data_IF_772495757831
#
_entry.id   IF_772495757831
#
_cell.length_a   1.000
_cell.length_b   1.000
_cell.length_c   1.000
_cell.angle_alpha   90.00
_cell.angle_beta   90.00
_cell.angle_gamma   90.00
#
_symmetry.space_group_name_H-M   'P 1'
#
loop_
_entity.id
_entity.type
_entity.pdbx_description
1 polymer ?
#
# COMPACT_ATOMS: atom_id res chain seq x y z
N UNK A 1 1.45 18.08 2.81
CA UNK A 1 0.58 17.40 4.48
C UNK A 1 -0.56 16.73 3.59
N UNK A 2 -0.01 15.07 3.49
CA UNK A 2 -1.43 14.52 3.89
C UNK A 2 -1.50 13.66 5.02
N UNK A 3 -2.42 14.66 5.81
CA UNK A 3 -2.73 13.87 6.83
C UNK A 3 -3.62 12.89 6.92
N UNK A 4 -4.05 11.47 7.39
CA UNK A 4 -5.17 10.51 7.43
C UNK A 4 -6.64 11.07 7.47
N UNK A 5 -7.03 11.09 6.11
CA UNK A 5 -8.52 11.42 5.93
C UNK A 5 -9.29 11.16 6.91
N UNK A 6 -10.17 11.99 7.90
CA UNK A 6 -11.31 11.45 8.68
C UNK A 6 -12.36 10.69 8.66
N UNK A 7 -12.41 10.26 7.03
CA UNK A 7 -13.63 9.97 6.30
C UNK A 7 -13.66 8.58 5.90
N UNK A 8 -13.91 7.29 6.22
CA UNK A 8 -13.59 5.79 6.03
C UNK A 8 -13.94 5.98 4.52
N UNK A 9 -15.04 6.47 3.92
CA UNK A 9 -15.52 6.53 2.49
C UNK A 9 -15.72 7.89 2.65
N UNK A 10 -15.49 8.88 1.60
CA UNK A 10 -15.67 10.06 0.87
C UNK A 10 -16.93 9.73 0.12
N UNK A 11 -18.31 9.99 0.36
CA UNK A 11 -19.85 9.37 0.12
C UNK A 11 -20.06 11.16 -1.32
N UNK A 12 -19.47 11.55 -1.12
CA UNK A 12 -19.40 12.62 -2.14
C UNK A 12 -18.78 11.80 -3.85
N UNK A 13 -17.63 11.64 -3.51
CA UNK A 13 -17.44 10.11 -5.30
C UNK A 13 -17.98 9.19 -5.04
N UNK A 14 -18.51 8.65 -3.88
CA UNK A 14 -19.10 7.82 -4.32
C UNK A 14 -20.52 7.41 -4.61
N UNK A 15 -21.10 8.61 -4.13
CA UNK A 15 -22.76 8.88 -4.76
C UNK A 15 -22.37 9.39 -6.32
N UNK A 16 -21.42 9.78 -6.76
CA UNK A 16 -21.44 10.02 -8.27
C UNK A 16 -21.21 8.49 -9.31
N UNK A 17 -20.96 7.53 -8.47
CA UNK A 17 -20.44 6.02 -8.72
C UNK A 17 -22.26 5.52 -8.78
N UNK A 18 -22.67 5.42 -7.72
CA UNK A 18 -24.22 4.91 -7.00
C UNK A 18 -24.71 5.65 -8.22
N UNK A 19 -24.93 6.98 -8.27
CA UNK A 19 -25.97 7.87 -9.27
C UNK A 19 -25.97 6.96 -11.12
N UNK A 20 -24.98 6.22 -10.94
CA UNK A 20 -25.35 5.61 -12.75
C UNK A 20 -25.64 3.92 -12.41
N UNK A 21 -26.23 3.97 -11.16
CA UNK A 21 -27.43 2.78 -10.48
C UNK A 21 -28.86 3.05 -11.37
N UNK A 22 -28.23 4.40 -11.40
CA UNK A 22 -30.41 4.51 -12.15
C UNK A 22 -30.54 4.40 -13.82
N UNK A 23 -29.22 4.06 -14.18
CA UNK A 23 -28.97 3.58 -16.19
C UNK A 23 -28.77 2.01 -16.06
N UNK A 24 -28.13 1.60 -14.94
CA UNK A 24 -27.20 0.16 -14.90
C UNK A 24 -27.57 -0.05 -13.13
N UNK A 25 -28.44 -1.01 -12.95
CA UNK A 25 -28.87 -1.38 -11.72
C UNK A 25 -27.55 -2.25 -11.32
N UNK A 26 -27.22 -1.70 -10.34
CA UNK A 26 -26.30 -3.02 -9.61
C UNK A 26 -24.52 -2.56 -9.98
N UNK A 27 -24.75 -1.80 -11.07
CA UNK A 27 -23.45 -1.48 -11.75
C UNK A 27 -21.77 -0.77 -10.80
N UNK A 28 -22.70 -0.20 -9.31
CA UNK A 28 -21.79 0.64 -8.46
C UNK A 28 -21.57 -0.68 -7.28
N UNK A 29 -22.53 -1.71 -6.83
CA UNK A 29 -22.13 -2.23 -6.36
C UNK A 29 -21.31 -3.78 -6.81
N UNK A 30 -21.43 -4.22 -7.81
CA UNK A 30 -20.04 -4.72 -8.95
C UNK A 30 -18.87 -3.98 -8.67
N UNK A 31 -18.82 -3.16 -9.00
CA UNK A 31 -17.25 -2.36 -8.56
C UNK A 31 -16.68 -2.55 -7.55
N UNK A 32 -17.67 -1.87 -6.62
CA UNK A 32 -16.95 -2.49 -5.24
C UNK A 32 -16.81 -3.67 -4.96
N UNK A 33 -17.09 -4.67 -5.45
CA UNK A 33 -16.75 -6.32 -5.03
C UNK A 33 -15.35 -6.37 -5.80
N UNK A 34 -15.44 -6.07 -7.10
CA UNK A 34 -14.44 -6.54 -7.99
C UNK A 34 -13.26 -5.41 -7.37
N UNK A 35 -13.30 -4.70 -6.59
CA UNK A 35 -12.54 -3.57 -5.74
C UNK A 35 -11.88 -4.52 -4.96
N UNK A 36 -12.97 -4.92 -3.93
CA UNK A 36 -12.33 -5.62 -2.69
C UNK A 36 -11.45 -7.40 -3.25
N UNK A 37 -12.05 -7.94 -3.96
CA UNK A 37 -11.14 -9.08 -4.92
C UNK A 37 -9.89 -8.51 -5.29
N UNK A 38 -9.52 -7.31 -5.72
CA UNK A 38 -8.41 -6.71 -6.13
C UNK A 38 -7.85 -6.78 -5.35
N UNK A 39 -8.07 -6.02 -4.43
CA UNK A 39 -7.52 -5.16 -2.81
C UNK A 39 -6.65 -6.06 -2.27
N UNK A 40 -8.09 -7.50 -1.78
CA UNK A 40 -7.21 -8.37 -1.52
C UNK A 40 -5.83 -9.40 -2.06
N UNK A 41 -5.92 -9.48 -3.58
CA UNK A 41 -4.56 -10.12 -4.23
C UNK A 41 -3.92 -9.35 -3.68
N UNK A 42 -3.97 -7.82 -4.51
CA UNK A 42 -2.69 -7.09 -4.18
C UNK A 42 -2.22 -7.44 -3.05
N UNK A 43 -2.93 -7.01 -1.84
CA UNK A 43 -2.19 -7.12 -0.49
C UNK A 43 -1.50 -8.61 -0.32
N UNK A 44 -1.96 -9.60 -0.62
CA UNK A 44 -1.22 -10.95 -0.93
C UNK A 44 0.33 -10.61 -1.45
N UNK A 45 0.33 -10.06 -3.15
CA UNK A 45 1.24 -9.92 -3.08
C UNK A 45 2.43 -8.95 -2.57
N UNK A 46 1.85 -7.89 -1.58
CA UNK A 46 2.47 -7.34 -1.26
C UNK A 46 3.43 -8.20 0.51
N UNK A 47 2.43 -8.77 0.68
CA UNK A 47 3.22 -9.64 1.75
C UNK A 47 4.15 -10.38 1.49
N UNK A 48 3.94 -11.33 0.25
CA UNK A 48 4.99 -11.84 -0.58
C UNK A 48 6.49 -11.09 -0.37
N UNK A 49 6.27 -10.53 -1.03
CA UNK A 49 7.53 -9.77 -1.75
C UNK A 49 8.24 -8.92 -0.28
N UNK A 50 7.35 -8.67 0.60
CA UNK A 50 7.69 -7.91 1.86
C UNK A 50 8.49 -9.67 2.26
N UNK A 51 7.99 -10.32 2.50
CA UNK A 51 8.56 -11.94 2.79
C UNK A 51 10.38 -12.23 2.70
N UNK A 52 9.75 -12.31 0.68
CA UNK A 52 10.88 -12.23 0.20
C UNK A 52 12.16 -11.80 0.22
N UNK A 53 11.60 -10.60 0.50
CA UNK A 53 12.71 -9.37 0.51
C UNK A 53 13.37 -9.71 1.90
N UNK A 54 12.92 -10.03 3.08
CA UNK A 54 13.89 -10.02 4.68
C UNK A 54 14.18 -11.23 4.38
N UNK A 55 13.79 -12.60 3.60
CA UNK A 55 14.63 -13.46 3.57
C UNK A 55 16.16 -12.99 2.75
N UNK A 56 15.57 -12.23 1.63
CA UNK A 56 17.12 -12.03 0.89
C UNK A 56 18.36 -11.26 1.80
N UNK A 57 17.52 -10.17 2.55
CA UNK A 57 18.04 -9.07 4.02
C UNK A 57 19.21 -10.26 4.87
N UNK A 58 18.29 -11.21 5.16
CA UNK A 58 18.61 -12.37 6.14
C UNK A 58 19.97 -13.45 5.88
N UNK A 59 19.60 -13.51 4.51
CA UNK A 59 20.37 -14.48 3.96
C UNK A 59 22.13 -13.96 3.82
N UNK A 60 22.27 -12.96 3.70
CA UNK A 60 23.92 -11.83 4.18
C UNK A 60 24.12 -11.75 5.26
N UNK A 61 23.37 -11.81 6.51
CA UNK A 61 24.00 -11.67 8.01
C UNK A 61 24.48 -12.57 8.43
N UNK A 62 24.58 -14.04 7.90
CA UNK A 62 25.19 -15.50 7.95
C UNK A 62 26.56 -15.21 7.73
N UNK A 63 27.39 -14.89 8.33
CA UNK A 63 28.86 -14.87 8.34
C UNK A 63 29.63 -15.71 9.02
N UNK A 64 30.09 -17.32 8.74
CA UNK A 64 31.06 -17.84 9.41
C UNK A 64 32.23 -18.43 8.61
N UNK A 65 31.58 -18.07 7.10
CA UNK A 65 33.17 -18.28 6.36
C UNK A 65 33.70 -17.51 5.75
N UNK A 66 34.99 -17.54 5.30
CA UNK A 66 35.53 -16.81 4.87
C UNK A 66 35.91 -16.44 3.29
N UNK A 67 34.23 -17.18 2.66
CA UNK A 67 34.81 -17.61 1.04
C UNK A 67 33.88 -16.83 0.04
N UNK A 68 33.05 -15.78 0.58
CA UNK A 68 31.86 -15.82 -0.68
C UNK A 68 31.23 -14.28 -1.39
N UNK A 69 31.86 -14.15 -2.50
CA UNK A 69 32.37 -13.04 -3.53
C UNK A 69 31.07 -12.50 -3.65
N UNK A 70 30.09 -12.73 -2.86
CA UNK A 70 28.97 -12.05 -3.33
C UNK A 70 27.79 -11.39 -3.17
N UNK A 71 28.82 -9.79 -2.49
CA UNK A 71 27.86 -9.16 -1.84
C UNK A 71 27.72 -7.75 -2.74
N UNK A 72 27.69 -7.86 -4.20
CA UNK A 72 27.91 -6.82 -5.19
C UNK A 72 26.35 -7.10 -5.79
N UNK A 73 25.60 -7.76 -5.64
CA UNK A 73 23.94 -7.97 -6.31
C UNK A 73 23.15 -8.05 -5.76
N UNK A 74 23.09 -7.93 -4.18
CA UNK A 74 21.71 -7.87 -3.18
C UNK A 74 21.22 -6.85 -3.20
N UNK A 75 22.10 -5.65 -2.94
CA UNK A 75 21.21 -4.41 -2.99
C UNK A 75 20.04 -3.54 -4.25
N UNK A 76 20.47 -4.33 -5.41
CA UNK A 76 20.15 -3.79 -6.83
C UNK A 76 18.97 -4.64 -6.90
N UNK A 77 19.07 -5.57 -6.11
CA UNK A 77 18.05 -6.85 -6.42
C UNK A 77 16.46 -6.40 -5.67
N UNK A 78 17.46 -5.90 -4.50
CA UNK A 78 16.48 -5.73 -2.96
C UNK A 78 15.72 -4.01 -3.62
N UNK A 79 16.04 -3.36 -4.41
CA UNK A 79 15.73 -2.03 -4.56
C UNK A 79 14.48 -2.08 -6.06
N UNK A 80 14.46 -3.51 -6.95
CA UNK A 80 14.06 -3.71 -7.76
C UNK A 80 12.76 -4.40 -7.28
N UNK A 81 12.56 -4.88 -5.83
CA UNK A 81 11.11 -5.81 -5.18
C UNK A 81 11.05 -4.34 -4.33
N UNK A 82 11.84 -3.33 -3.80
CA UNK A 82 10.74 -1.59 -3.50
C UNK A 82 10.18 -1.36 -4.29
N UNK A 83 10.61 -0.99 -5.29
CA UNK A 83 10.05 -0.43 -6.52
C UNK A 83 9.15 -1.17 -7.17
N UNK A 84 8.71 -2.56 -7.13
CA UNK A 84 7.81 -3.32 -7.20
C UNK A 84 6.43 -3.28 -6.08
N UNK A 85 6.60 -2.81 -5.17
CA UNK A 85 6.04 -3.04 -3.67
C UNK A 85 5.84 -0.98 -4.10
N UNK A 86 6.24 -0.29 -4.20
CA UNK A 86 5.48 1.03 -4.78
C UNK A 86 4.84 0.89 -5.81
N UNK A 87 5.08 0.15 -6.77
CA UNK A 87 3.86 -0.15 -8.20
C UNK A 87 2.65 -0.56 -7.67
N UNK A 88 2.97 -1.85 -7.09
CA UNK A 88 1.24 -2.41 -5.76
C UNK A 88 0.92 -0.61 -5.07
N UNK A 89 1.57 -0.66 -4.76
CA UNK A 89 0.94 0.52 -3.49
C UNK A 89 0.62 1.94 -3.96
N UNK A 90 0.86 2.28 -5.65
CA UNK A 90 0.53 3.29 -6.62
C UNK A 90 -0.81 2.52 -7.28
N UNK A 91 -1.09 1.79 -7.63
CA UNK A 91 -1.95 0.92 -8.25
C UNK A 91 -3.33 0.89 -7.65
N UNK A 92 -3.25 0.21 -6.16
CA UNK A 92 -4.10 -0.04 -5.14
C UNK A 92 -4.80 1.65 -4.50
N UNK A 93 -3.76 2.27 -4.59
CA UNK A 93 -3.67 3.88 -4.49
C UNK A 93 -5.04 4.55 -4.98
N UNK A 94 -4.75 4.37 -6.73
CA UNK A 94 -5.20 4.46 -7.50
C UNK A 94 -6.65 4.07 -7.41
N UNK A 95 -6.74 2.95 -7.73
CA UNK A 95 -8.43 1.94 -7.32
C UNK A 95 -9.12 2.68 -6.37
N UNK A 96 -8.68 2.91 -5.04
CA UNK A 96 -9.01 3.10 -3.86
C UNK A 96 -9.71 4.58 -3.92
N UNK A 97 -8.93 5.57 -4.38
CA UNK A 97 -9.16 6.99 -4.46
C UNK A 97 -10.20 7.20 -5.78
N UNK A 98 -10.23 6.56 -6.69
CA UNK A 98 -11.19 6.41 -7.52
C UNK A 98 -13.15 5.85 -7.35
N UNK A 99 -12.90 4.97 -6.05
CA UNK A 99 -14.05 4.70 -5.53
C UNK A 99 -14.42 5.67 -4.23
N UNK A 100 -13.73 6.54 -3.62
CA UNK A 100 -14.11 7.24 -2.26
C UNK A 100 -13.37 6.59 -1.33
N UNK A 101 -12.39 5.63 -1.38
CA UNK A 101 -12.00 4.35 -0.09
C UNK A 101 -10.81 5.47 0.13
N UNK A 102 -10.65 6.77 0.56
CA UNK A 102 -10.00 7.42 0.74
C UNK A 102 -8.77 6.94 1.53
N UNK A 103 -9.17 6.47 3.36
CA UNK A 103 -7.97 5.92 4.00
C UNK A 103 -7.24 4.85 3.90
N UNK A 104 -7.94 3.80 2.76
CA UNK A 104 -7.28 2.55 2.26
C UNK A 104 -6.32 3.13 1.19
N UNK A 105 -6.77 4.29 0.15
CA UNK A 105 -5.85 4.78 -0.50
C UNK A 105 -4.91 5.76 0.06
N UNK A 106 -4.84 6.02 1.50
CA UNK A 106 -3.88 7.30 2.04
C UNK A 106 -2.92 6.15 2.40
N UNK A 107 -3.09 4.57 2.89
CA UNK A 107 -1.88 3.91 3.32
C UNK A 107 -1.65 3.40 2.52
N UNK A 108 -1.71 3.16 1.04
CA UNK A 108 -1.50 2.39 -0.09
C UNK A 108 -0.25 3.55 -0.55
N UNK A 109 -0.78 4.86 -0.55
CA UNK A 109 0.78 6.23 -0.81
C UNK A 109 0.98 6.18 0.25
N UNK A 110 1.20 5.75 1.31
CA UNK A 110 2.16 5.03 2.24
C UNK A 110 3.62 4.18 1.91
N UNK A 111 2.75 3.01 1.91
CA UNK A 111 3.62 1.36 0.94
C UNK A 111 4.08 2.54 -0.42
N UNK A 112 3.76 3.15 -1.60
CA UNK A 112 4.04 3.58 -2.25
C UNK A 112 5.56 4.57 -1.89
N UNK A 113 5.34 5.34 -0.99
CA UNK A 113 6.50 6.15 -1.05
C UNK A 113 7.56 5.44 -0.28
N UNK A 114 6.89 4.62 0.78
CA UNK A 114 8.41 3.78 1.18
C UNK A 114 8.98 2.97 0.46
N UNK A 115 8.47 2.08 -0.98
CA UNK A 115 9.06 1.59 -2.08
C UNK A 115 9.77 2.42 -2.76
N UNK A 116 9.34 3.92 -3.06
CA UNK A 116 10.78 4.82 -3.23
C UNK A 116 12.09 5.53 -2.49
N UNK A 117 11.87 4.75 -1.18
CA UNK A 117 13.22 4.89 -0.11
C UNK A 117 12.12 6.47 0.72
N UNK A 118 10.94 7.07 0.64
CA UNK A 118 10.92 7.58 1.51
C UNK A 118 10.00 7.59 2.94
N UNK A 119 10.95 8.11 3.65
CA UNK A 119 11.32 7.17 5.10
C UNK A 119 10.10 8.12 6.20
N UNK A 120 9.50 8.86 5.61
CA UNK A 120 8.77 10.28 6.34
C UNK A 120 7.63 9.15 6.47
N UNK A 121 7.75 8.99 7.86
CA UNK A 121 6.21 8.42 8.42
C UNK A 121 5.06 9.50 8.80
N UNK A 122 4.36 9.48 9.07
CA UNK A 122 3.09 9.52 9.38
C UNK A 122 3.18 10.62 10.77
N UNK A 123 4.01 12.19 10.90
CA UNK A 123 4.29 12.61 11.84
C UNK A 123 2.73 13.45 12.46
N UNK A 124 1.78 12.64 12.50
CA UNK A 124 0.29 13.30 13.00
C UNK A 124 0.25 14.46 14.35
N UNK A 125 2.09 14.99 14.66
CA UNK A 125 1.64 16.28 14.75
C UNK A 125 2.60 17.33 14.33
N UNK A 126 1.97 17.74 13.13
CA UNK A 126 2.53 19.46 13.12
C UNK A 126 3.52 19.20 11.69
N UNK A 127 3.12 20.10 10.90
CA UNK A 127 3.95 21.22 9.94
C UNK A 127 4.83 20.47 9.83
N UNK A 128 5.13 20.13 8.87
CA UNK A 128 6.29 19.68 7.69
C UNK A 128 6.68 20.09 6.24
N UNK A 129 7.04 20.57 5.60
CA UNK A 129 7.01 20.90 3.92
C UNK A 129 7.73 19.91 3.30
N UNK A 130 6.92 19.35 2.35
CA UNK A 130 7.62 17.85 1.60
C UNK A 130 8.74 18.43 0.56
N UNK A 131 9.94 17.68 0.21
CA UNK A 131 10.84 18.02 -0.81
C UNK A 131 10.32 17.28 -1.53
N UNK A 132 9.37 17.70 -2.69
CA UNK A 132 9.71 16.37 -4.10
C UNK A 132 10.74 16.51 -4.81
N UNK A 133 11.77 16.15 -4.55
CA UNK A 133 13.00 15.83 -5.05
C UNK A 133 14.30 14.74 -4.77
N UNK A 134 14.47 13.99 -6.14
CA UNK A 134 15.89 13.16 -6.69
C UNK A 134 15.22 11.58 -6.67
N UNK A 135 15.51 10.99 -7.90
CA UNK A 135 15.61 10.10 -7.93
C UNK A 135 16.79 9.05 -7.13
N UNK A 136 16.37 8.70 -6.62
CA UNK A 136 17.74 7.63 -5.62
C UNK A 136 17.16 6.42 -5.50
N UNK A 137 18.20 5.29 -5.59
CA UNK A 137 17.59 3.69 -5.17
C UNK A 137 17.42 3.77 -3.97
N UNK A 138 16.05 3.16 -3.63
CA UNK A 138 14.95 3.35 -2.52
C UNK A 138 16.06 2.94 -0.97
N UNK A 139 16.54 1.80 -1.46
CA UNK A 139 17.75 1.22 -0.15
C UNK A 139 19.36 1.72 -0.61
N UNK A 140 19.85 2.15 0.21
CA UNK A 140 21.50 2.34 0.11
C UNK A 140 22.19 1.46 0.63
N UNK A 141 21.98 0.35 1.58
CA UNK A 141 22.05 -0.77 2.37
C UNK A 141 20.73 -1.34 3.58
N UNK A 142 21.13 -2.82 3.33
CA UNK A 142 19.99 -3.37 4.35
C UNK A 142 19.49 -2.71 5.11
N UNK A 143 20.17 -2.12 6.36
CA UNK A 143 19.14 -1.56 7.28
C UNK A 143 18.46 -0.69 6.99
N UNK A 144 18.65 0.24 5.56
CA UNK A 144 17.54 1.07 5.02
C UNK A 144 16.38 0.13 4.23
N UNK A 145 16.93 -1.05 3.87
CA UNK A 145 15.98 -1.69 3.00
C UNK A 145 14.68 -2.49 3.94
N UNK A 146 14.98 -2.81 5.43
CA UNK A 146 14.67 -3.15 6.54
C UNK A 146 13.76 -2.34 7.17
N UNK A 147 14.34 -1.17 7.28
CA UNK A 147 13.36 0.21 7.75
C UNK A 147 12.27 0.26 6.59
N UNK A 148 12.33 0.18 5.22
CA UNK A 148 11.26 0.60 4.64
C UNK A 148 10.48 -0.61 4.47
N UNK A 149 10.95 -1.85 4.75
CA UNK A 149 10.18 -3.10 4.81
C UNK A 149 9.04 -2.88 5.96
N UNK A 150 9.90 -2.63 7.16
CA UNK A 150 8.94 -2.09 7.87
C UNK A 150 7.42 -1.46 8.00
N UNK A 151 8.14 -0.18 7.54
CA UNK A 151 7.04 0.86 7.34
C UNK A 151 5.90 0.27 5.90
N UNK A 152 6.37 -0.31 5.12
CA UNK A 152 5.56 -1.39 4.26
C UNK A 152 4.91 -2.15 4.86
N UNK A 153 4.91 -3.23 5.60
CA UNK A 153 4.37 -4.04 6.15
C UNK A 153 3.01 -3.31 7.34
N UNK A 154 3.60 -1.98 8.39
CA UNK A 154 2.99 -1.59 9.03
C UNK A 154 1.59 -0.56 8.46
N UNK A 155 2.46 -0.07 6.89
CA UNK A 155 1.28 0.53 6.03
C UNK A 155 0.35 -0.31 5.79
N UNK A 156 0.77 -1.73 5.51
CA UNK A 156 -0.45 -2.90 4.90
C UNK A 156 -1.57 -3.15 6.21
N UNK A 157 -0.89 -3.56 7.81
CA UNK A 157 -1.74 -3.58 8.37
C UNK A 157 -2.81 -2.62 8.38
N UNK A 158 -2.33 -1.44 8.47
CA UNK A 158 -3.46 -0.54 8.44
C UNK A 158 -4.16 0.01 7.59
N UNK A 159 -3.84 -0.52 5.89
CA UNK A 159 -4.53 -0.61 4.98
C UNK A 159 -5.60 -1.91 4.64
N UNK A 160 -5.37 -3.00 5.30
CA UNK A 160 -6.34 -3.97 6.29
C UNK A 160 -7.39 -3.35 7.18
N UNK A 161 -6.55 -3.05 7.95
CA UNK A 161 -7.82 -2.62 8.79
C UNK A 161 -8.89 -1.28 8.33
N UNK A 162 -8.28 -0.47 7.81
CA UNK A 162 -9.35 0.51 6.80
C UNK A 162 -10.17 -0.35 6.16
N UNK A 163 -9.64 -1.11 5.13
CA UNK A 163 -10.90 -2.22 4.52
C UNK A 163 -11.85 -2.60 4.95
N UNK A 164 -11.38 -3.39 5.80
CA UNK A 164 -12.42 -3.90 6.85
C UNK A 164 -13.50 -2.94 7.63
N UNK A 165 -13.40 -2.13 7.97
CA UNK A 165 -13.49 -0.92 7.99
C UNK A 165 -14.56 -0.36 6.72
N UNK A 166 -14.24 0.00 6.13
CA UNK A 166 -15.44 0.14 4.68
C UNK A 166 -15.64 -0.49 4.73
N UNK A 167 -15.50 -2.17 4.02
CA UNK A 167 -16.36 -2.93 4.05
C UNK A 167 -17.81 -3.10 5.03
N UNK A 168 -17.83 -2.78 6.33
CA UNK A 168 -18.90 -2.44 7.25
C UNK A 168 -19.19 -1.23 7.42
N UNK A 169 -18.99 0.20 6.82
CA UNK A 169 -19.79 1.26 6.20
C UNK A 169 -20.76 0.74 5.21
N UNK A 170 -20.04 0.53 3.84
CA UNK A 170 -20.40 -0.12 2.49
C UNK A 170 -21.80 -1.28 2.69
N UNK A 171 -21.40 -1.98 3.80
CA UNK A 171 -22.46 -3.14 3.84
C UNK A 171 -23.85 -2.23 4.78
N UNK A 172 -24.06 -1.21 5.41
CA UNK A 172 -25.01 0.04 5.81
C UNK A 172 -25.64 0.45 4.23
N UNK A 173 -24.89 1.00 3.23
CA UNK A 173 -25.63 0.49 1.77
C UNK A 173 -26.46 -0.75 0.94
N UNK A 174 -25.32 -1.43 0.94
CA UNK A 174 -25.49 -3.06 -0.47
C UNK A 174 -25.98 -3.66 0.30
N UNK A 175 -26.01 -3.50 1.77
CA UNK A 175 -26.96 -5.05 2.26
C UNK A 175 -25.39 -6.27 2.67
N UNK A 176 -25.36 -6.86 3.93
CA UNK A 176 -25.21 -8.07 4.37
C UNK A 176 -23.83 -8.39 3.16
N UNK A 177 -24.44 -8.48 1.85
CA UNK A 177 -23.76 -9.72 0.56
C UNK A 177 -22.66 -8.59 -0.02
N UNK A 178 -22.06 -8.18 0.69
CA UNK A 178 -20.83 -7.45 -0.13
C UNK A 178 -19.25 -8.85 0.32
N UNK A 179 -20.02 -9.93 0.02
CA UNK A 179 -18.69 -10.63 -0.25
C UNK A 179 -17.91 -11.38 -1.38
N UNK A 180 -16.60 -11.24 -1.19
CA UNK A 180 -15.88 -10.75 -1.88
C UNK A 180 -14.96 -12.29 -1.55
#
# INVERSE_FOLDING_TARGET
>A
MNALPNEIVNWDILNEIISMDEDDPGFSKELIIQYFEQANQTFGEIDELCTSTKKDLQSSAVVDDENNNNTNETIPNINKKLIELSNLGHFLKGSSSALGLTRIAFYCGLIQNAGKGKRNEVDITNNGNIDSSGGVQPASNNSTALQLISIIESSLKNARLEFDAAKKELQKHYGEDLDA
#
